data_IF_798587372159
#
_entry.id   IF_798587372159
#
_cell.length_a   1.000
_cell.length_b   1.000
_cell.length_c   1.000
_cell.angle_alpha   90.00
_cell.angle_beta   90.00
_cell.angle_gamma   90.00
#
_symmetry.space_group_name_H-M   'P 1'
#
loop_
_entity.id
_entity.type
_entity.pdbx_description
1 polymer ?
#
# COMPACT_ATOMS: atom_id res chain seq x y z
N UNK A 1 -4.86 16.06 6.66
CA UNK A 1 -6.10 15.79 6.35
C UNK A 1 -6.37 14.63 5.51
N UNK A 2 -6.27 13.83 5.64
CA UNK A 2 -6.76 12.92 5.28
C UNK A 2 -7.46 13.14 3.40
N UNK A 3 -6.81 12.71 3.54
CA UNK A 3 -7.99 12.39 2.60
C UNK A 3 -8.04 11.69 2.52
N UNK A 4 -9.16 11.47 3.38
CA UNK A 4 -9.43 10.09 3.39
C UNK A 4 -10.41 10.31 2.20
N UNK A 5 -10.06 10.92 1.75
CA UNK A 5 -10.22 10.90 0.42
C UNK A 5 -10.65 9.73 -0.13
N UNK A 6 -9.75 8.76 -0.34
CA UNK A 6 -10.33 7.75 -0.42
C UNK A 6 -10.70 7.52 -1.74
N UNK A 7 -11.29 8.09 -2.83
CA UNK A 7 -11.57 8.18 -3.75
C UNK A 7 -11.53 6.82 -4.44
N UNK A 8 -13.00 6.56 -4.83
CA UNK A 8 -12.86 5.45 -6.61
C UNK A 8 -12.62 6.55 -7.29
N UNK A 9 -12.75 6.02 -8.66
CA UNK A 9 -12.48 7.01 -9.83
C UNK A 9 -13.24 8.07 -9.81
N UNK A 10 -14.75 7.69 -9.32
CA UNK A 10 -15.55 8.63 -9.75
C UNK A 10 -15.32 9.86 -8.62
N UNK A 11 -14.95 9.50 -7.16
CA UNK A 11 -14.46 10.61 -6.67
C UNK A 11 -13.51 11.65 -6.98
N UNK A 12 -12.87 10.59 -7.92
CA UNK A 12 -10.77 11.45 -8.40
C UNK A 12 -11.64 12.33 -9.28
N UNK A 13 -12.18 11.88 -10.10
CA UNK A 13 -13.35 12.88 -11.29
C UNK A 13 -13.75 14.36 -10.27
N UNK A 14 -14.43 13.87 -9.38
CA UNK A 14 -14.96 15.12 -8.48
C UNK A 14 -13.99 16.31 -8.38
N UNK A 15 -13.20 15.30 -7.57
CA UNK A 15 -11.66 15.96 -6.93
C UNK A 15 -11.13 17.08 -8.03
N UNK A 16 -11.09 16.46 -9.10
CA UNK A 16 -9.88 16.95 -10.50
C UNK A 16 -11.08 18.10 -10.77
N UNK A 17 -12.14 18.20 -11.18
CA UNK A 17 -13.44 19.34 -10.97
C UNK A 17 -13.11 20.38 -10.10
N UNK A 18 -12.96 20.07 -9.27
CA UNK A 18 -12.77 21.24 -7.97
C UNK A 18 -11.51 21.67 -7.58
N UNK A 19 -10.23 20.98 -8.44
CA UNK A 19 -8.98 21.15 -8.58
C UNK A 19 -8.47 20.79 -7.26
N UNK A 20 -9.37 20.35 -5.93
CA UNK A 20 -8.82 20.28 -4.87
C UNK A 20 -7.55 19.13 -4.57
N UNK A 21 -7.97 18.21 -4.84
CA UNK A 21 -6.73 17.35 -4.76
C UNK A 21 -5.20 17.63 -5.44
N UNK A 22 -5.42 17.94 -6.41
CA UNK A 22 -3.96 18.57 -6.88
C UNK A 22 -3.59 19.83 -6.52
N UNK A 23 -4.32 20.54 -6.44
CA UNK A 23 -4.13 22.04 -6.14
C UNK A 23 -3.36 22.55 -5.04
N UNK A 24 -4.05 21.77 -4.40
CA UNK A 24 -3.34 22.45 -3.03
C UNK A 24 -2.36 21.07 -2.40
N UNK A 25 -2.17 19.80 -2.64
CA UNK A 25 -1.22 18.89 -3.15
C UNK A 25 -0.68 18.24 -3.81
N UNK A 26 0.43 18.84 -4.44
CA UNK A 26 0.97 18.53 -5.69
C UNK A 26 0.92 17.47 -6.12
N UNK A 27 1.51 16.73 -4.57
CA UNK A 27 1.87 15.28 -4.76
C UNK A 27 0.85 14.31 -4.35
N UNK A 28 -0.47 14.84 -4.42
CA UNK A 28 -1.50 13.67 -3.72
C UNK A 28 -1.50 12.62 -4.78
N UNK A 29 -2.06 11.57 -4.13
CA UNK A 29 -1.10 10.27 -4.75
C UNK A 29 -2.72 9.66 -5.20
N UNK A 30 -3.06 9.85 -6.42
CA UNK A 30 -4.14 9.48 -7.21
C UNK A 30 -4.54 7.96 -6.94
N UNK A 31 -5.13 7.65 -6.48
CA UNK A 31 -5.51 6.16 -6.53
C UNK A 31 -7.38 5.82 -6.46
N UNK A 32 -7.62 4.29 -6.80
CA UNK A 32 -8.64 4.05 -6.70
C UNK A 32 -9.00 3.20 -5.87
N UNK A 33 -9.78 3.13 -4.57
CA UNK A 33 -10.04 2.21 -3.42
C UNK A 33 -11.45 1.98 -3.46
N UNK A 34 -10.90 0.43 -3.22
CA UNK A 34 -12.16 0.04 -3.11
C UNK A 34 -12.96 0.44 -1.80
N UNK A 35 -12.49 -0.23 -0.77
CA UNK A 35 -12.70 0.41 1.00
C UNK A 35 -11.54 0.53 1.69
N UNK A 36 -11.94 1.83 2.38
CA UNK A 36 -10.43 1.93 3.05
C UNK A 36 -10.91 1.15 4.21
N UNK A 37 -9.37 0.82 4.79
CA UNK A 37 -9.54 -0.12 5.92
C UNK A 37 -10.21 -1.62 5.85
N UNK A 38 -10.31 -2.05 4.74
CA UNK A 38 -10.83 -3.34 4.54
C UNK A 38 -9.69 -4.22 3.79
N UNK A 39 -9.59 -5.52 4.47
CA UNK A 39 -8.72 -6.20 4.00
C UNK A 39 -9.24 -7.03 2.51
N UNK A 40 -8.66 -7.29 1.56
CA UNK A 40 -9.42 -7.87 0.84
C UNK A 40 -8.62 -8.70 -0.07
N UNK A 41 -9.16 -9.79 -0.43
CA UNK A 41 -8.33 -11.27 -1.17
C UNK A 41 -8.28 -11.13 -2.61
N UNK A 42 -7.69 -11.72 -3.22
CA UNK A 42 -7.66 -11.81 -4.73
C UNK A 42 -7.71 -13.64 -4.86
N UNK A 43 -8.30 -13.31 -6.02
CA UNK A 43 -8.57 -15.00 -6.53
C UNK A 43 -6.98 -15.43 -6.56
N UNK A 44 -7.05 -16.92 -6.33
CA UNK A 44 -5.83 -17.57 -6.36
C UNK A 44 -4.29 -17.01 -5.62
N UNK A 45 -5.14 -16.20 -4.34
CA UNK A 45 -3.88 -15.57 -3.52
C UNK A 45 -3.48 -16.49 -2.83
N UNK A 46 -2.51 -17.13 -2.68
CA UNK A 46 -1.68 -18.05 -1.94
C UNK A 46 -1.27 -17.11 -0.69
N UNK A 47 -1.65 -18.73 0.71
CA UNK A 47 -1.90 -17.99 2.04
C UNK A 47 -1.02 -17.64 2.59
N UNK A 48 0.72 -17.99 1.92
CA UNK A 48 1.99 -17.05 2.21
C UNK A 48 1.52 -15.69 2.39
N UNK A 49 1.34 -15.48 0.75
CA UNK A 49 1.44 -13.75 0.53
C UNK A 49 0.08 -13.19 1.32
N UNK A 50 -1.08 -14.45 1.48
CA UNK A 50 -2.47 -13.47 1.97
C UNK A 50 -1.96 -13.17 3.51
N UNK A 51 -0.95 -14.10 4.12
CA UNK A 51 -0.50 -14.26 5.78
C UNK A 51 -0.20 -12.72 6.03
N UNK A 52 0.66 -12.65 4.93
CA UNK A 52 2.18 -11.28 5.74
C UNK A 52 1.00 -9.92 4.92
N UNK A 53 0.33 -9.92 3.86
CA UNK A 53 -0.60 -8.91 3.97
C UNK A 53 -1.36 -8.48 4.95
N UNK A 54 -2.34 -9.95 5.25
CA UNK A 54 -3.37 -9.36 6.84
C UNK A 54 -2.82 -9.31 7.75
N UNK A 55 -1.35 -9.89 8.31
CA UNK A 55 -0.78 -9.22 9.42
C UNK A 55 -0.03 -7.56 9.73
N UNK A 56 0.47 -7.71 8.21
CA UNK A 56 0.80 -5.86 7.53
C UNK A 56 -0.75 -5.20 8.41
N UNK A 57 -1.95 -5.73 7.48
CA UNK A 57 -2.68 -4.49 7.87
C UNK A 57 -3.25 -4.56 8.98
N UNK A 58 -3.47 -5.40 10.05
CA UNK A 58 -3.59 -5.68 11.27
C UNK A 58 -2.44 -4.96 12.60
N UNK A 59 -1.02 -4.86 11.94
CA UNK A 59 -0.28 -3.97 12.63
C UNK A 59 -0.54 -2.50 11.90
N UNK A 60 -0.59 -2.08 10.67
CA UNK A 60 -1.04 -0.64 10.64
C UNK A 60 -2.54 -0.25 10.83
N UNK A 61 -3.43 -1.41 10.79
CA UNK A 61 -4.74 -0.48 12.04
C UNK A 61 -4.38 -0.30 13.52
N UNK A 62 -3.17 -1.09 14.12
CA UNK A 62 -3.28 -0.70 14.96
C UNK A 62 -3.07 0.33 15.48
N UNK A 63 -1.92 1.37 15.13
CA UNK A 63 -1.51 2.56 15.02
C UNK A 63 -2.13 3.24 14.12
N UNK A 64 -3.66 3.07 13.82
CA UNK A 64 -5.07 4.07 13.42
C UNK A 64 -4.63 4.61 11.93
N UNK A 65 -3.72 4.18 11.19
CA UNK A 65 -3.27 4.53 10.12
C UNK A 65 -4.91 3.95 9.03
N UNK A 66 -5.06 4.52 8.44
CA UNK A 66 -6.02 4.71 7.05
C UNK A 66 -4.98 3.90 5.89
N UNK A 67 -5.68 2.56 5.73
CA UNK A 67 -4.85 1.46 4.91
C UNK A 67 -5.89 1.38 3.83
N UNK A 68 -5.47 0.55 3.23
CA UNK A 68 -6.57 0.09 1.38
C UNK A 68 -5.74 -0.86 1.19
N UNK A 69 -6.02 -2.51 0.59
CA UNK A 69 -5.81 -3.50 -0.02
C UNK A 69 -5.97 -3.22 -1.39
N UNK A 70 -5.12 -3.67 -2.08
CA UNK A 70 -5.41 -4.37 -3.72
C UNK A 70 -5.56 -2.95 -4.34
N UNK A 71 -5.28 -2.09 -3.94
CA UNK A 71 -5.47 -0.78 -4.62
C UNK A 71 -4.60 -0.67 -5.73
N UNK A 72 -5.19 0.80 -7.21
CA UNK A 72 -4.72 1.08 -8.23
C UNK A 72 -4.17 1.98 -7.74
N UNK A 73 -3.14 2.27 -8.09
CA UNK A 73 -2.41 3.80 -7.84
C UNK A 73 -1.94 4.18 -9.31
N UNK A 74 -2.50 4.96 -9.59
CA UNK A 74 -2.76 5.75 -10.80
C UNK A 74 -1.51 6.20 -11.12
N UNK A 75 -1.02 5.52 -12.81
CA UNK A 75 0.34 5.78 -13.29
C UNK A 75 1.33 4.33 -12.19
N UNK A 76 1.14 3.86 -11.95
CA UNK A 76 2.21 2.96 -10.89
C UNK A 76 1.20 1.48 -11.15
N UNK A 77 -0.17 0.62 -10.90
CA UNK A 77 -0.46 -0.67 -10.98
C UNK A 77 -1.17 -0.64 -9.44
N UNK A 78 -1.59 -1.88 -9.73
CA UNK A 78 -1.83 -2.54 -8.32
C UNK A 78 -1.36 -2.85 -7.60
N UNK A 79 -1.36 -2.59 -6.22
CA UNK A 79 -0.53 -3.02 -5.20
C UNK A 79 -0.89 -3.62 -3.98
N UNK A 80 -0.70 -3.84 -3.17
CA UNK A 80 -0.63 -5.35 -2.27
C UNK A 80 -1.52 -4.61 -0.87
N UNK A 81 -0.47 -3.37 -0.34
CA UNK A 81 -1.33 -2.52 0.70
C UNK A 81 -0.88 -1.38 0.15
N UNK A 82 -1.81 -0.13 0.77
CA UNK A 82 -1.66 1.44 0.74
C UNK A 82 -1.96 1.97 1.77
N UNK A 83 -0.28 2.27 2.88
CA UNK A 83 -0.91 2.89 3.96
C UNK A 83 -1.12 4.41 3.44
N UNK A 84 -2.24 4.80 3.58
CA UNK A 84 -2.81 6.28 2.85
C UNK A 84 -2.28 7.21 3.88
N UNK A 85 -2.18 6.77 5.35
CA UNK A 85 -1.42 8.02 6.56
C UNK A 85 -0.21 8.42 6.00
N UNK A 86 0.92 7.18 5.61
CA UNK A 86 2.09 7.92 5.79
C UNK A 86 2.41 7.86 4.12
N UNK A 87 1.50 7.52 3.52
CA UNK A 87 1.67 7.49 1.71
C UNK A 87 2.80 6.22 1.65
N UNK A 88 3.04 5.42 1.91
CA UNK A 88 3.57 3.86 1.34
C UNK A 88 2.99 2.46 1.17
N UNK A 89 3.78 2.60 0.47
CA UNK A 89 3.11 0.97 -0.57
C UNK A 89 4.00 -0.45 0.54
N UNK A 90 3.22 -1.16 0.48
CA UNK A 90 3.98 -2.41 1.15
C UNK A 90 3.56 -3.48 -0.13
N UNK A 91 4.46 -3.82 -0.50
CA UNK A 91 4.44 -5.14 -1.86
C UNK A 91 4.86 -6.45 -0.90
N UNK A 92 4.48 -7.55 -1.02
CA UNK A 92 4.89 -8.91 -0.49
C UNK A 92 5.32 -9.67 -2.03
N UNK A 93 6.12 -9.85 -1.55
CA UNK A 93 6.85 -10.92 -3.15
C UNK A 93 7.68 -11.56 -2.80
N UNK A 94 7.85 -13.06 -3.61
CA UNK A 94 9.01 -13.75 -4.11
C UNK A 94 10.02 -13.26 -4.46
N UNK A 95 11.01 -13.60 -4.56
CA UNK A 95 11.53 -13.02 -5.87
C UNK A 95 11.81 -12.40 -6.75
N UNK A 96 12.31 -10.83 -6.51
CA UNK A 96 12.32 -10.42 -7.57
C UNK A 96 13.56 -9.80 -8.09
N UNK A 97 14.29 -9.75 -9.17
CA UNK A 97 15.66 -9.35 -9.50
C UNK A 97 15.83 -7.80 -8.89
N UNK A 98 17.62 -7.50 -8.46
CA UNK A 98 17.79 -6.28 -7.94
C UNK A 98 17.33 -5.20 -9.03
N UNK A 99 17.15 -5.64 -10.53
CA UNK A 99 16.56 -4.61 -11.35
C UNK A 99 15.15 -3.98 -11.68
N UNK A 100 14.62 -5.19 -11.41
CA UNK A 100 13.56 -5.15 -10.97
C UNK A 100 12.98 -3.85 -9.84
N UNK A 101 13.68 -4.35 -8.81
CA UNK A 101 12.88 -3.85 -7.72
C UNK A 101 12.91 -2.46 -8.21
N UNK A 102 14.39 -2.11 -8.55
CA UNK A 102 15.24 -0.79 -8.66
C UNK A 102 14.20 0.20 -9.59
N UNK A 103 13.42 -0.33 -10.87
CA UNK A 103 12.61 -0.07 -11.83
C UNK A 103 11.12 0.59 -10.66
N UNK A 104 11.09 -0.51 -10.45
CA UNK A 104 9.51 -0.09 -9.66
C UNK A 104 9.79 0.94 -8.94
N UNK A 105 10.87 1.12 -7.85
CA UNK A 105 11.20 1.89 -7.00
C UNK A 105 11.22 3.41 -7.48
N UNK A 106 11.86 3.23 -8.42
CA UNK A 106 11.92 4.66 -9.92
C UNK A 106 10.23 5.38 -9.64
N UNK A 107 9.25 4.24 -10.36
CA UNK A 107 8.09 4.26 -10.34
C UNK A 107 7.29 5.06 -9.14
N UNK A 108 7.62 4.39 -7.97
CA UNK A 108 6.61 5.16 -7.05
C UNK A 108 7.05 6.02 -6.51
N UNK A 109 8.43 6.26 -6.02
CA UNK A 109 8.94 7.48 -5.96
C UNK A 109 8.98 8.96 -7.00
N UNK A 110 8.51 8.55 -7.74
CA UNK A 110 7.93 9.52 -9.04
C UNK A 110 6.77 10.17 -8.89
N UNK A 111 6.01 9.12 -8.37
CA UNK A 111 3.91 9.53 -7.68
C UNK A 111 4.37 10.11 -5.96
N UNK A 112 5.77 10.06 -5.57
CA UNK A 112 5.40 10.47 -4.39
C UNK A 112 5.12 9.36 -3.30
N UNK A 113 5.63 8.48 -3.83
CA UNK A 113 4.96 7.37 -2.85
C UNK A 113 6.17 6.38 -2.13
N UNK A 114 6.71 5.88 -1.05
CA UNK A 114 7.97 4.93 -0.72
C UNK A 114 7.11 3.91 -0.96
N UNK A 115 8.05 3.04 -0.94
CA UNK A 115 7.99 1.39 -1.24
C UNK A 115 8.68 0.35 -0.32
N UNK A 116 8.00 -0.46 0.03
CA UNK A 116 8.65 -1.04 0.73
C UNK A 116 8.30 -2.71 0.80
N UNK A 117 9.32 -3.03 -0.03
CA UNK A 117 9.43 -4.18 -0.75
C UNK A 117 10.08 -5.90 0.49
N UNK A 118 8.93 -6.58 0.46
CA UNK A 118 9.05 -7.44 1.87
C UNK A 118 9.05 -8.63 0.97
N UNK A 119 10.08 -9.53 0.92
CA UNK A 119 10.13 -10.95 0.49
C UNK A 119 9.63 -12.04 1.27
N UNK A 120 8.68 -12.15 0.78
CA UNK A 120 7.85 -13.32 1.93
C UNK A 120 8.58 -14.30 2.40
N UNK A 121 9.51 -14.84 1.42
CA UNK A 121 10.09 -16.07 1.53
C UNK A 121 11.17 -16.13 2.64
N UNK A 122 11.61 -14.88 3.11
CA UNK A 122 12.16 -14.61 4.63
C UNK A 122 11.67 -14.65 5.58
N UNK A 123 10.13 -14.80 5.94
CA UNK A 123 9.57 -14.27 6.52
C UNK A 123 9.79 -15.58 7.72
N UNK A 124 9.62 -15.89 8.65
CA UNK A 124 9.50 -16.44 9.76
C UNK A 124 8.15 -17.37 9.18
N UNK A 125 8.36 -18.75 9.53
CA UNK A 125 6.89 -19.55 9.67
C UNK A 125 6.00 -19.04 10.64
N UNK A 126 6.30 -18.71 12.01
CA UNK A 126 5.47 -18.78 13.22
C UNK A 126 5.13 -17.38 13.05
N UNK A 127 3.51 -17.64 13.13
CA UNK A 127 2.82 -16.49 12.94
C UNK A 127 3.36 -15.03 13.88
N UNK A 128 3.64 -15.73 15.22
CA UNK A 128 3.79 -14.47 16.21
C UNK A 128 5.49 -13.62 15.87
N UNK A 129 6.35 -14.86 15.23
CA UNK A 129 7.35 -14.01 15.07
C UNK A 129 7.27 -13.22 13.38
N UNK A 130 6.50 -13.83 12.92
CA UNK A 130 6.39 -13.10 11.02
C UNK A 130 5.91 -11.95 12.22
N UNK A 131 5.05 -11.60 12.48
CA UNK A 131 4.32 -10.60 13.41
C UNK A 131 5.49 -9.68 13.91
N UNK A 132 6.34 -10.02 14.51
CA UNK A 132 7.17 -8.98 14.88
C UNK A 132 8.48 -8.56 14.12
N UNK A 133 8.70 -9.31 12.98
CA UNK A 133 9.40 -9.39 11.96
C UNK A 133 8.60 -8.68 10.73
N UNK A 134 7.36 -8.82 10.21
CA UNK A 134 6.69 -7.04 9.58
C UNK A 134 6.70 -5.78 10.41
N UNK A 135 6.24 -5.97 12.02
CA UNK A 135 6.25 -4.59 12.65
C UNK A 135 7.60 -4.59 12.39
N UNK A 136 8.71 -4.49 12.52
CA UNK A 136 10.11 -3.53 11.88
C UNK A 136 10.09 -2.77 10.74
N UNK A 137 9.47 -3.56 9.85
CA UNK A 137 9.43 -2.85 8.93
C UNK A 137 8.11 -1.27 8.24
N UNK A 138 7.27 -1.24 9.72
CA UNK A 138 6.94 -0.38 9.57
C UNK A 138 7.31 1.21 10.37
N UNK A 139 7.17 2.30 9.30
CA UNK A 139 8.09 3.41 9.44
C UNK A 139 7.25 4.28 10.34
N UNK A 140 7.88 4.93 11.37
CA UNK A 140 7.13 5.35 12.41
C UNK A 140 6.51 6.89 12.05
N UNK A 141 5.58 7.70 12.33
CA UNK A 141 4.82 8.80 11.64
C UNK A 141 5.68 10.18 12.43
#
# INVERSE_FOLDING_TARGET
MVIKMSFNLYDLNYELDNKNALDFDRKAILYDRNDLNKLITIDNEKLNHFSAKAIMFYVLSELDHDITTECQIIGVGRVDLYDVTTKTVYEFETSHSPKYRREMNKKYIQKGVEVIVIDINELPDDIFQRFLKLREYVIPD
#
